data_IF_664601246211
#
_entry.id   IF_664601246211
#
_cell.length_a   1.000
_cell.length_b   1.000
_cell.length_c   1.000
_cell.angle_alpha   90.00
_cell.angle_beta   90.00
_cell.angle_gamma   90.00
#
_symmetry.space_group_name_H-M   'P 1'
#
loop_
_entity.id
_entity.type
_entity.pdbx_description
1 polymer ?
#
# COMPACT_ATOMS: atom_id res chain seq x y z
N UNK A 1 -28.05 3.14 14.02
CA UNK A 1 -26.46 2.75 14.24
C UNK A 1 -26.97 1.84 15.20
N UNK A 2 -26.11 0.28 14.78
CA UNK A 2 -26.20 -0.52 15.99
C UNK A 2 -24.54 -0.98 16.04
N UNK A 3 -23.93 -0.34 17.07
CA UNK A 3 -22.43 0.01 17.22
C UNK A 3 -21.66 -1.49 17.44
N UNK A 4 -21.25 -2.24 16.65
CA UNK A 4 -20.49 -3.04 16.55
C UNK A 4 -19.22 -3.50 17.99
N UNK A 5 -19.80 -4.45 18.76
CA UNK A 5 -19.01 -4.24 20.02
C UNK A 5 -17.72 -4.99 19.43
N UNK A 6 -16.56 -4.39 19.49
CA UNK A 6 -15.14 -5.12 19.40
C UNK A 6 -15.06 -6.31 20.21
N UNK A 7 -13.86 -7.62 19.30
CA UNK A 7 -13.57 -8.90 20.60
C UNK A 7 -12.85 -8.36 21.98
N UNK A 8 -12.21 -7.19 22.45
CA UNK A 8 -11.61 -6.49 22.98
C UNK A 8 -12.56 -5.91 23.42
N UNK A 9 -13.68 -5.69 23.51
CA UNK A 9 -14.49 -4.72 24.50
C UNK A 9 -15.59 -5.94 25.15
N UNK A 10 -15.39 -7.08 24.77
CA UNK A 10 -16.11 -8.53 25.57
C UNK A 10 -15.14 -9.24 25.91
N UNK A 11 -14.14 -9.49 25.72
CA UNK A 11 -12.61 -9.94 27.03
C UNK A 11 -12.60 -9.03 28.18
N UNK A 12 -12.21 -7.16 27.83
CA UNK A 12 -12.65 -6.57 29.26
C UNK A 12 -13.48 -6.70 29.97
N UNK A 13 -14.98 -6.73 29.29
CA UNK A 13 -16.09 -7.04 30.39
C UNK A 13 -16.14 -8.18 30.87
N UNK A 14 -15.34 -8.98 30.27
CA UNK A 14 -15.67 -10.71 31.14
C UNK A 14 -14.37 -10.40 31.66
N UNK A 15 -13.39 -9.79 31.87
CA UNK A 15 -12.39 -9.72 33.03
C UNK A 15 -13.08 -8.61 34.04
N UNK A 16 -13.49 -7.53 33.83
CA UNK A 16 -14.39 -6.93 35.14
C UNK A 16 -15.19 -7.66 35.59
N UNK A 17 -15.89 -8.43 35.01
CA UNK A 17 -17.08 -9.51 35.38
C UNK A 17 -16.48 -10.30 36.59
N UNK A 18 -15.05 -10.40 36.35
CA UNK A 18 -13.98 -12.16 36.63
C UNK A 18 -13.53 -11.12 38.08
N UNK A 19 -13.10 -10.00 37.79
CA UNK A 19 -12.92 -9.49 38.93
C UNK A 19 -13.56 -8.89 40.37
N UNK A 20 -14.57 -8.71 39.74
CA UNK A 20 -16.05 -8.42 40.48
C UNK A 20 -16.67 -9.64 41.49
N UNK A 21 -16.37 -10.62 41.08
CA UNK A 21 -16.47 -12.05 41.23
C UNK A 21 -15.79 -12.18 43.00
N UNK A 22 -14.60 -11.99 42.46
CA UNK A 22 -13.45 -12.20 43.40
C UNK A 22 -13.58 -11.33 44.38
N UNK A 23 -13.96 -10.11 43.91
CA UNK A 23 -13.91 -9.17 45.35
C UNK A 23 -15.38 -9.46 46.29
N UNK A 24 -16.27 -10.19 46.00
CA UNK A 24 -17.87 -10.33 46.55
C UNK A 24 -18.06 -12.11 46.16
N UNK A 25 -16.92 -13.12 47.32
CA UNK A 25 -17.62 -14.02 47.33
C UNK A 25 -18.97 -14.79 47.46
N UNK A 26 -19.45 -15.48 46.56
CA UNK A 26 -20.75 -15.83 46.97
C UNK A 26 -20.87 -16.27 48.25
N UNK A 27 -22.32 -15.87 49.02
CA UNK A 27 -22.76 -16.21 50.19
C UNK A 27 -22.86 -17.97 50.63
N UNK A 28 -22.68 -18.48 51.71
CA UNK A 28 -22.80 -19.64 51.80
C UNK A 28 -24.21 -20.53 51.52
N UNK A 29 -25.03 -20.06 51.36
CA UNK A 29 -26.13 -20.04 50.96
C UNK A 29 -26.04 -20.04 49.37
N UNK A 30 -25.62 -19.51 48.36
CA UNK A 30 -25.41 -19.10 47.42
C UNK A 30 -24.68 -20.26 46.91
N UNK A 31 -23.75 -20.51 47.55
CA UNK A 31 -22.78 -21.40 47.49
C UNK A 31 -23.34 -23.02 46.93
N UNK A 32 -24.07 -23.07 48.43
CA UNK A 32 -25.30 -24.31 48.08
C UNK A 32 -26.16 -24.50 46.77
N UNK A 33 -26.59 -23.00 46.35
CA UNK A 33 -27.77 -23.03 45.31
C UNK A 33 -27.12 -23.53 44.28
N UNK A 34 -26.06 -22.59 44.18
CA UNK A 34 -25.06 -22.79 42.78
C UNK A 34 -24.40 -24.35 42.51
N UNK A 35 -24.37 -25.18 43.89
CA UNK A 35 -24.08 -26.37 43.50
C UNK A 35 -24.96 -27.72 43.20
N UNK A 36 -26.30 -27.29 43.94
CA UNK A 36 -27.60 -27.79 42.93
C UNK A 36 -27.54 -27.53 41.71
N UNK A 37 -28.00 -26.35 41.48
CA UNK A 37 -27.85 -26.12 39.95
C UNK A 37 -27.24 -26.63 38.52
N UNK A 38 -25.31 -26.62 39.60
CA UNK A 38 -24.42 -27.34 38.70
C UNK A 38 -24.89 -28.70 38.37
N UNK A 39 -25.13 -29.78 39.14
CA UNK A 39 -25.10 -30.93 39.36
C UNK A 39 -26.61 -31.07 38.48
N UNK A 40 -27.51 -30.39 38.13
CA UNK A 40 -28.81 -30.48 37.36
C UNK A 40 -27.81 -30.58 35.93
N UNK A 41 -27.10 -29.62 35.83
CA UNK A 41 -26.62 -29.40 34.80
C UNK A 41 -25.54 -30.26 33.87
N UNK A 42 -25.04 -30.74 34.78
CA UNK A 42 -23.84 -32.12 34.56
C UNK A 42 -24.77 -32.75 33.83
N UNK A 43 -25.83 -33.28 35.30
CA UNK A 43 -26.90 -34.64 34.85
C UNK A 43 -27.65 -34.32 33.72
N UNK A 44 -27.91 -33.14 33.05
CA UNK A 44 -28.79 -32.84 31.89
C UNK A 44 -27.24 -33.17 30.66
N UNK A 45 -26.05 -32.58 30.67
CA UNK A 45 -25.10 -32.74 29.88
C UNK A 45 -25.05 -34.33 29.60
N UNK A 46 -25.04 -35.15 30.86
CA UNK A 46 -24.33 -36.41 31.04
C UNK A 46 -25.63 -37.56 29.66
N UNK A 47 -26.52 -36.83 30.45
CA UNK A 47 -27.69 -37.82 30.10
C UNK A 47 -28.07 -37.36 27.88
N UNK A 48 -27.36 -36.10 27.74
CA UNK A 48 -27.05 -35.88 26.30
C UNK A 48 -26.14 -36.61 25.64
N UNK A 49 -24.92 -36.47 26.45
CA UNK A 49 -23.78 -37.70 26.05
C UNK A 49 -24.16 -39.41 26.19
N UNK A 50 -24.92 -39.81 27.19
CA UNK A 50 -25.67 -40.85 26.56
C UNK A 50 -26.89 -41.17 26.05
N UNK A 51 -27.23 -40.44 25.52
CA UNK A 51 -28.26 -40.37 24.20
C UNK A 51 -27.72 -40.15 23.26
N UNK A 52 -26.44 -39.36 23.16
CA UNK A 52 -25.89 -39.77 21.83
C UNK A 52 -25.06 -40.80 21.41
N UNK A 53 -24.74 -41.62 22.32
CA UNK A 53 -23.80 -42.44 22.06
C UNK A 53 -24.53 -43.40 21.74
N UNK A 54 -26.23 -43.74 21.73
CA UNK A 54 -27.12 -44.68 21.77
C UNK A 54 -27.34 -44.70 19.79
N UNK A 55 -27.13 -43.62 19.31
CA UNK A 55 -27.52 -43.27 17.77
C UNK A 55 -26.16 -43.45 16.77
N UNK A 56 -25.09 -43.52 17.51
CA UNK A 56 -23.69 -44.04 17.03
C UNK A 56 -23.39 -45.42 16.43
N UNK A 57 -24.35 -46.22 17.17
CA UNK A 57 -24.39 -47.72 16.55
C UNK A 57 -24.79 -48.85 15.67
N UNK A 58 -25.74 -47.63 15.33
CA UNK A 58 -26.95 -48.58 14.28
C UNK A 58 -26.54 -48.21 13.20
N UNK A 59 -25.34 -47.39 12.69
CA UNK A 59 -24.93 -46.72 11.07
C UNK A 59 -24.94 -48.11 10.65
N UNK A 60 -25.19 -49.12 10.04
CA UNK A 60 -24.70 -50.15 9.43
C UNK A 60 -23.87 -49.86 8.30
N UNK A 61 -22.75 -50.81 8.29
CA UNK A 61 -21.86 -51.07 7.85
C UNK A 61 -21.66 -50.38 6.12
N UNK A 62 -22.62 -50.62 5.50
CA UNK A 62 -23.31 -49.86 4.32
C UNK A 62 -23.40 -48.49 4.48
N UNK A 63 -23.68 -47.49 5.41
CA UNK A 63 -23.85 -46.57 5.54
C UNK A 63 -22.93 -45.57 5.75
N UNK A 64 -21.80 -46.64 6.47
CA UNK A 64 -20.14 -46.06 6.76
C UNK A 64 -19.79 -46.25 5.72
N UNK A 65 -19.92 -47.27 4.89
CA UNK A 65 -19.25 -47.40 3.20
C UNK A 65 -19.56 -46.15 2.28
N UNK A 66 -20.60 -45.79 2.68
CA UNK A 66 -20.83 -44.56 1.77
C UNK A 66 -20.79 -43.68 2.02
N UNK A 67 -20.60 -43.02 3.58
CA UNK A 67 -19.74 -41.98 3.55
C UNK A 67 -18.14 -41.75 3.60
N UNK A 68 -18.05 -42.95 3.54
CA UNK A 68 -16.06 -42.82 3.09
C UNK A 68 -16.47 -42.90 1.93
N UNK A 69 -16.74 -43.40 0.87
CA UNK A 69 -16.97 -43.13 -0.87
C UNK A 69 -17.51 -41.52 -0.99
N UNK A 70 -18.31 -41.05 -0.58
CA UNK A 70 -18.41 -39.36 -0.51
C UNK A 70 -17.60 -38.58 0.32
N UNK A 71 -16.96 -38.77 1.10
CA UNK A 71 -15.56 -38.24 1.68
C UNK A 71 -14.25 -38.70 0.83
N UNK A 72 -14.25 -39.61 0.42
CA UNK A 72 -13.61 -39.79 -0.91
C UNK A 72 -13.46 -39.07 -2.17
N UNK A 73 -14.78 -39.00 -2.97
CA UNK A 73 -15.12 -38.10 -4.03
C UNK A 73 -15.11 -37.04 -3.84
N UNK A 74 -15.58 -36.07 -2.69
CA UNK A 74 -15.27 -34.32 -2.50
C UNK A 74 -13.73 -34.28 -2.26
N UNK A 75 -12.86 -35.28 -1.56
CA UNK A 75 -11.35 -34.89 -1.55
C UNK A 75 -10.56 -35.08 -2.56
N UNK A 76 -11.15 -35.42 -3.85
CA UNK A 76 -10.36 -35.79 -5.23
C UNK A 76 -10.90 -34.60 -5.86
N UNK A 77 -12.23 -34.35 -6.00
CA UNK A 77 -12.51 -32.76 -6.47
C UNK A 77 -11.83 -31.34 -5.77
N UNK A 78 -11.79 -31.50 -4.78
CA UNK A 78 -11.09 -30.31 -3.61
C UNK A 78 -9.57 -30.69 -4.43
N UNK A 79 -8.83 -31.80 -4.46
CA UNK A 79 -7.75 -31.83 -4.84
C UNK A 79 -7.73 -31.54 -6.72
N UNK A 80 -8.90 -31.81 -7.66
CA UNK A 80 -8.70 -31.40 -8.74
C UNK A 80 -8.67 -29.68 -8.87
N UNK A 81 -9.30 -29.04 -8.01
CA UNK A 81 -9.78 -27.60 -7.80
C UNK A 81 -8.38 -27.03 -7.23
N UNK A 82 -7.23 -27.09 -6.60
CA UNK A 82 -6.36 -27.50 -6.43
C UNK A 82 -5.45 -27.46 -7.84
N UNK A 83 -5.28 -28.56 -8.15
CA UNK A 83 -4.48 -28.86 -9.18
C UNK A 83 -4.67 -27.58 -10.56
N UNK A 84 -5.88 -27.54 -10.36
CA UNK A 84 -6.10 -26.46 -11.69
C UNK A 84 -5.75 -24.97 -11.45
N UNK A 85 -5.88 -24.71 -10.14
CA UNK A 85 -5.39 -23.32 -9.46
C UNK A 85 -4.02 -22.96 -9.72
N UNK A 86 -3.83 -24.33 -9.46
CA UNK A 86 -1.84 -24.43 -9.76
C UNK A 86 -1.28 -24.57 -11.59
N UNK A 87 -1.80 -25.27 -11.58
CA UNK A 87 -1.84 -24.95 -13.11
C UNK A 87 -1.96 -23.75 -13.86
N UNK A 88 -3.39 -22.90 -13.10
CA UNK A 88 -3.44 -21.74 -13.78
C UNK A 88 -2.33 -20.54 -13.45
N UNK A 89 -2.12 -20.78 -12.30
CA UNK A 89 -0.71 -20.14 -11.64
C UNK A 89 0.79 -20.20 -12.03
N UNK A 90 0.62 -21.45 -12.66
CA UNK A 90 2.03 -21.52 -13.75
C UNK A 90 1.93 -20.84 -14.41
N UNK A 91 0.71 -21.36 -15.35
CA UNK A 91 0.65 -20.59 -16.91
C UNK A 91 0.96 -19.34 -16.63
N UNK A 92 0.10 -18.39 -15.11
CA UNK A 92 0.09 -16.83 -15.23
C UNK A 92 1.55 -16.83 -14.95
N UNK A 93 2.67 -17.50 -14.50
CA UNK A 93 3.79 -17.46 -13.95
C UNK A 93 4.73 -17.48 -15.55
N UNK A 94 4.36 -18.12 -16.04
CA UNK A 94 5.28 -18.46 -17.95
C UNK A 94 4.57 -17.00 -18.76
N UNK A 95 2.74 -16.83 -18.69
CA UNK A 95 3.23 -15.84 -19.49
C UNK A 95 3.65 -14.21 -18.91
N UNK A 96 3.88 -14.21 -17.46
CA UNK A 96 4.69 -12.95 -17.10
C UNK A 96 6.46 -13.26 -17.63
N UNK A 97 6.54 -14.45 -17.46
CA UNK A 97 8.06 -14.38 -18.44
C UNK A 97 8.45 -14.30 -19.58
N UNK A 98 7.91 -14.36 -20.05
CA UNK A 98 7.50 -14.09 -21.50
C UNK A 98 7.28 -12.65 -22.08
N UNK A 99 6.06 -12.16 -21.30
CA UNK A 99 6.09 -10.69 -21.10
C UNK A 99 7.15 -9.91 -20.86
N UNK A 100 7.57 -10.36 -20.02
CA UNK A 100 9.09 -9.66 -19.47
C UNK A 100 10.15 -9.54 -20.75
N UNK A 101 10.35 -10.26 -21.59
CA UNK A 101 11.38 -10.71 -22.34
C UNK A 101 11.00 -9.86 -23.68
N UNK A 102 9.94 -9.25 -23.93
CA UNK A 102 9.16 -8.36 -24.96
C UNK A 102 9.47 -6.81 -24.82
N UNK A 103 9.66 -6.47 -23.79
CA UNK A 103 10.11 -5.13 -23.15
C UNK A 103 10.99 -4.67 -23.84
N UNK A 104 11.49 -3.98 -24.45
CA UNK A 104 12.64 -3.69 -25.50
C UNK A 104 13.73 -2.54 -24.06
N UNK A 105 14.59 -3.29 -24.06
CA UNK A 105 15.75 -2.47 -22.99
C UNK A 105 15.15 -2.68 -21.59
N UNK A 106 14.58 -3.84 -21.06
CA UNK A 106 13.99 -3.88 -19.31
C UNK A 106 15.14 -5.24 -19.08
N UNK A 107 15.68 -4.60 -17.95
CA UNK A 107 16.52 -6.02 -17.51
C UNK A 107 16.20 -6.14 -15.74
N UNK A 108 15.46 -6.65 -15.36
CA UNK A 108 14.81 -6.80 -13.59
C UNK A 108 16.22 -6.84 -12.90
N UNK A 109 16.94 -7.32 -13.29
CA UNK A 109 18.17 -7.53 -12.63
C UNK A 109 18.53 -5.68 -12.13
N UNK A 110 18.28 -5.31 -12.98
CA UNK A 110 18.78 -3.16 -12.56
C UNK A 110 17.69 -2.51 -11.86
N UNK A 111 16.29 -3.01 -11.38
CA UNK A 111 15.21 -2.71 -10.80
C UNK A 111 15.70 -2.63 -9.29
N UNK A 112 15.76 -1.27 -8.62
CA UNK A 112 15.89 -0.95 -7.37
C UNK A 112 14.97 -1.02 -6.46
N UNK A 113 15.39 -1.50 -5.11
CA UNK A 113 14.02 -1.70 -3.69
C UNK A 113 13.73 -0.07 -4.07
N UNK A 114 12.61 -0.13 -3.51
CA UNK A 114 11.49 1.21 -3.83
C UNK A 114 10.81 1.46 -2.83
N UNK A 115 9.87 2.29 -2.21
CA UNK A 115 9.16 2.36 -1.30
C UNK A 115 7.93 3.09 -1.71
N UNK A 116 6.56 2.69 -1.73
CA UNK A 116 5.60 3.46 -2.04
C UNK A 116 5.03 4.25 -0.88
N UNK A 117 4.79 5.35 -0.87
CA UNK A 117 4.83 6.23 -0.31
C UNK A 117 2.87 6.67 0.31
N UNK A 118 1.79 6.85 -1.30
CA UNK A 118 0.91 7.42 -1.05
C UNK A 118 0.36 6.36 -2.96
N UNK A 119 -0.98 6.50 -2.87
CA UNK A 119 -1.54 5.38 -4.12
C UNK A 119 -2.67 6.30 -4.13
N UNK A 120 -2.96 6.69 -5.39
CA UNK A 120 -4.35 7.70 -5.62
C UNK A 120 -5.02 7.27 -6.95
N UNK A 121 -6.13 6.70 -6.66
CA UNK A 121 -7.29 6.46 -7.44
C UNK A 121 -7.80 7.49 -8.33
N UNK A 122 -7.33 7.67 -9.91
CA UNK A 122 -8.15 8.53 -10.42
C UNK A 122 -9.17 7.44 -11.48
N UNK A 123 -9.67 7.08 -11.67
CA UNK A 123 -10.53 6.59 -12.22
C UNK A 123 -11.52 6.90 -12.88
N UNK A 124 -11.77 7.08 -14.24
CA UNK A 124 -12.40 8.08 -15.40
C UNK A 124 -13.47 6.90 -15.83
N UNK A 125 -14.55 7.25 -15.80
CA UNK A 125 -15.71 6.46 -16.81
C UNK A 125 -15.44 4.78 -15.93
N UNK A 126 -15.10 4.07 -17.58
CA UNK A 126 -14.65 2.51 -17.45
C UNK A 126 -13.70 2.22 -16.92
N UNK A 127 -12.60 3.48 -16.93
CA UNK A 127 -11.24 3.14 -16.88
C UNK A 127 -10.58 3.28 -15.16
N UNK A 128 -9.96 2.18 -14.96
CA UNK A 128 -9.21 2.02 -13.97
C UNK A 128 -7.84 2.70 -13.79
N UNK A 129 -7.64 3.63 -13.38
CA UNK A 129 -6.38 4.46 -13.38
C UNK A 129 -5.76 4.66 -12.03
N UNK A 130 -4.25 4.44 -11.63
CA UNK A 130 -3.78 4.40 -10.06
C UNK A 130 -2.56 5.14 -10.73
N UNK A 131 -2.47 5.98 -9.78
CA UNK A 131 -1.08 6.91 -9.56
C UNK A 131 -0.17 6.55 -8.34
N UNK A 132 1.18 6.33 -8.26
CA UNK A 132 1.81 6.32 -7.57
C UNK A 132 3.54 6.78 -7.20
N UNK A 133 3.51 7.39 -5.60
CA UNK A 133 4.44 7.99 -4.94
C UNK A 133 5.51 7.09 -4.85
N UNK A 134 6.22 7.17 -5.22
CA UNK A 134 7.67 5.88 -4.47
C UNK A 134 8.32 7.07 -4.06
N UNK A 135 9.50 6.32 -3.38
CA UNK A 135 10.86 7.13 -2.62
C UNK A 135 11.77 5.57 -3.44
N UNK A 136 12.90 6.02 -4.29
CA UNK A 136 13.62 5.22 -4.57
C UNK A 136 15.46 6.07 -3.78
N UNK A 137 16.26 4.92 -4.51
CA UNK A 137 17.79 5.67 -4.19
C UNK A 137 18.50 6.62 -4.58
N UNK A 138 18.96 7.56 -4.48
CA UNK A 138 19.33 8.76 -4.40
C UNK A 138 20.45 8.91 -5.69
N UNK A 139 21.32 7.60 -5.57
CA UNK A 139 22.29 7.71 -6.60
C UNK A 139 21.94 6.84 -7.92
N UNK A 140 20.38 6.59 -7.93
CA UNK A 140 19.99 5.64 -8.78
C UNK A 140 19.78 6.27 -10.51
N UNK A 141 20.81 5.75 -11.46
CA UNK A 141 21.17 5.54 -13.12
C UNK A 141 19.53 5.95 -13.76
N UNK A 142 19.75 6.27 -14.52
CA UNK A 142 18.71 6.48 -15.94
C UNK A 142 18.13 4.58 -16.24
N UNK A 143 18.93 4.03 -16.39
CA UNK A 143 18.48 2.74 -16.83
C UNK A 143 17.95 1.49 -15.27
N UNK A 144 18.43 2.22 -13.90
CA UNK A 144 17.91 1.50 -13.24
C UNK A 144 16.63 2.65 -12.61
N UNK A 145 16.72 3.44 -13.11
CA UNK A 145 15.08 4.10 -12.51
C UNK A 145 14.07 3.42 -14.01
N UNK A 146 14.18 3.21 -15.00
CA UNK A 146 13.33 2.65 -16.23
C UNK A 146 13.17 1.73 -15.75
N UNK A 147 14.25 0.80 -15.30
CA UNK A 147 14.01 -0.99 -15.21
C UNK A 147 13.04 -0.81 -13.34
N UNK A 148 13.16 0.07 -12.86
CA UNK A 148 12.69 0.28 -11.14
C UNK A 148 10.91 0.42 -11.74
N UNK A 149 11.17 0.84 -12.55
CA UNK A 149 9.74 1.90 -12.77
C UNK A 149 8.16 0.85 -13.33
N UNK A 150 9.48 0.29 -14.49
CA UNK A 150 8.21 -1.02 -15.54
C UNK A 150 8.22 -2.32 -14.29
N UNK A 151 9.24 -2.63 -13.64
CA UNK A 151 8.97 -2.78 -12.49
C UNK A 151 7.34 -3.77 -11.66
N UNK A 152 7.48 -2.25 -10.88
CA UNK A 152 6.64 -1.82 -10.22
C UNK A 152 5.06 -1.99 -11.44
N UNK A 153 5.16 -1.40 -12.41
CA UNK A 153 4.02 -1.36 -13.03
C UNK A 153 3.73 -2.56 -13.82
N UNK A 154 4.78 -3.57 -13.80
CA UNK A 154 4.73 -5.28 -13.84
C UNK A 154 3.84 -5.89 -12.90
N UNK A 155 4.24 -5.84 -11.70
CA UNK A 155 3.79 -6.48 -9.98
C UNK A 155 2.06 -5.81 -10.38
N UNK A 156 2.09 -4.46 -10.26
CA UNK A 156 0.60 -3.93 -10.18
C UNK A 156 -0.11 -4.48 -10.86
N UNK A 157 0.12 -4.74 -12.66
CA UNK A 157 -1.07 -5.17 -13.34
C UNK A 157 -0.83 -6.73 -13.04
N UNK A 158 0.08 -6.96 -12.62
CA UNK A 158 -0.45 -8.88 -12.32
C UNK A 158 -1.15 -8.87 -11.37
N UNK A 159 -1.28 -8.32 -9.90
CA UNK A 159 -2.11 -8.28 -9.19
C UNK A 159 -3.30 -8.22 -9.29
N UNK A 160 -3.73 -6.58 -10.14
CA UNK A 160 -4.70 -6.33 -10.76
C UNK A 160 -5.03 -6.23 -12.53
N UNK A 161 -5.60 -7.28 -13.34
CA UNK A 161 -4.73 -6.93 -14.85
C UNK A 161 -6.10 -6.29 -15.04
N UNK A 162 -7.20 -5.72 -14.81
CA UNK A 162 -8.06 -4.43 -14.93
C UNK A 162 -7.36 -3.20 -15.13
N UNK A 163 -6.45 -2.71 -14.26
CA UNK A 163 -5.32 -1.78 -14.46
C UNK A 163 -5.48 -1.18 -15.72
N UNK A 164 -6.14 0.14 -16.07
CA UNK A 164 -5.74 0.71 -17.47
C UNK A 164 -4.76 1.37 -17.74
N UNK A 165 -4.44 2.12 -16.46
CA UNK A 165 -3.24 3.07 -16.79
C UNK A 165 -2.72 2.80 -15.31
N UNK A 166 -1.15 2.97 -15.32
CA UNK A 166 -0.06 3.10 -14.26
C UNK A 166 0.50 4.94 -14.19
N UNK A 167 0.28 5.57 -13.68
CA UNK A 167 1.65 6.99 -13.20
C UNK A 167 2.23 6.73 -12.15
N UNK A 168 3.68 6.72 -12.24
CA UNK A 168 4.79 6.87 -11.03
C UNK A 168 5.27 8.14 -11.35
N UNK A 169 5.26 8.86 -10.03
CA UNK A 169 5.74 9.69 -9.65
C UNK A 169 7.16 9.29 -8.78
N UNK A 170 8.35 9.63 -8.93
CA UNK A 170 9.89 9.07 -8.57
C UNK A 170 10.48 10.21 -7.67
N UNK A 171 10.77 9.79 -6.36
CA UNK A 171 11.37 11.04 -5.87
C UNK A 171 12.88 10.26 -4.85
N UNK A 172 13.56 10.89 -4.42
CA UNK A 172 15.05 10.67 -3.54
C UNK A 172 14.77 10.57 -2.18
N UNK A 173 14.01 11.59 -1.59
CA UNK A 173 13.09 12.09 -0.31
C UNK A 173 12.05 11.81 -0.04
N UNK A 174 11.73 11.42 1.27
CA UNK A 174 10.10 11.10 1.50
C UNK A 174 9.47 12.63 1.73
N UNK A 175 10.26 13.44 2.00
CA UNK A 175 9.94 15.06 2.81
C UNK A 175 9.26 15.77 1.25
N UNK A 176 9.77 14.99 0.34
CA UNK A 176 9.48 15.80 -1.35
C UNK A 176 8.40 15.55 -1.43
N UNK A 177 7.37 14.33 -1.38
CA UNK A 177 6.49 13.82 -1.95
C UNK A 177 5.48 14.28 -1.45
N UNK A 178 4.56 14.38 -3.10
CA UNK A 178 3.44 15.85 -2.94
C UNK A 178 3.92 17.35 -3.70
N UNK A 179 5.44 17.25 -4.06
CA UNK A 179 5.83 18.14 -4.57
C UNK A 179 5.89 17.51 -6.18
N UNK A 180 6.71 18.80 -6.84
CA UNK A 180 7.22 17.87 -7.62
C UNK A 180 8.04 16.49 -7.80
N UNK A 181 8.50 16.14 -8.87
CA UNK A 181 8.80 14.77 -8.82
C UNK A 181 10.33 15.18 -8.78
N UNK A 182 11.57 14.37 -8.02
CA UNK A 182 12.75 14.39 -7.91
C UNK A 182 13.50 13.29 -8.92
N UNK A 183 13.00 12.80 -9.10
CA UNK A 183 13.67 11.61 -9.53
C UNK A 183 13.03 11.44 -11.44
N UNK A 184 11.68 11.11 -11.42
CA UNK A 184 11.07 11.61 -12.56
C UNK A 184 9.62 10.54 -12.55
N UNK A 185 9.08 10.93 -13.50
CA UNK A 185 7.67 10.04 -14.01
C UNK A 185 7.93 8.71 -14.78
N UNK A 186 6.76 7.85 -14.72
CA UNK A 186 6.55 6.96 -16.44
C UNK A 186 5.03 6.68 -16.12
N UNK A 187 4.61 7.25 -17.05
CA UNK A 187 3.08 6.54 -17.46
C UNK A 187 2.93 5.50 -18.36
N UNK A 188 2.62 4.57 -17.98
CA UNK A 188 1.98 3.27 -18.72
C UNK A 188 0.43 3.61 -19.35
N UNK A 189 0.18 3.46 -20.30
CA UNK A 189 -1.12 4.08 -21.03
C UNK A 189 -1.38 3.90 -22.82
N UNK A 190 -2.35 3.44 -23.11
CA UNK A 190 -2.91 3.71 -24.50
C UNK A 190 -2.09 4.29 -25.47
N UNK A 191 -1.00 4.29 -26.36
CA UNK A 191 -0.54 5.30 -27.11
C UNK A 191 -0.01 6.50 -26.13
N UNK A 192 0.41 5.97 -25.24
CA UNK A 192 1.16 7.10 -24.39
C UNK A 192 0.20 7.80 -23.64
N UNK A 193 -0.66 8.48 -23.65
CA UNK A 193 -2.11 9.04 -23.21
C UNK A 193 -2.85 8.89 -22.51
N UNK A 194 -2.85 9.50 -20.79
CA UNK A 194 -3.48 9.45 -19.84
C UNK A 194 -5.10 9.28 -20.15
N UNK A 195 -5.46 9.75 -20.81
CA UNK A 195 -6.98 9.66 -21.52
C UNK A 195 -7.71 8.70 -22.26
N UNK A 196 -7.71 7.33 -21.78
CA UNK A 196 -8.05 5.92 -21.77
C UNK A 196 -9.30 5.42 -22.45
N UNK A 197 -9.50 5.51 -23.72
CA UNK A 197 -10.54 5.35 -24.35
C UNK A 197 -11.61 4.09 -23.80
N UNK A 198 -12.37 4.06 -23.55
CA UNK A 198 -13.88 3.11 -23.37
C UNK A 198 -13.76 1.82 -24.03
N UNK A 199 -12.93 1.78 -25.14
CA UNK A 199 -13.12 0.88 -25.96
C UNK A 199 -12.20 -0.01 -25.62
N UNK A 200 -10.75 0.36 -25.31
CA UNK A 200 -9.91 0.26 -24.49
C UNK A 200 -10.03 -0.83 -23.19
N UNK A 201 -10.22 0.10 -22.29
CA UNK A 201 -10.95 -0.19 -20.91
C UNK A 201 -12.13 -1.40 -21.02
N UNK A 202 -12.58 -1.12 -21.86
CA UNK A 202 -13.84 -2.65 -21.68
C UNK A 202 -13.24 -3.93 -22.47
N UNK A 203 -12.28 -3.57 -23.60
CA UNK A 203 -11.37 -5.09 -24.21
C UNK A 203 -10.52 -5.52 -23.54
N UNK A 204 -9.72 -4.77 -22.51
CA UNK A 204 -8.66 -4.93 -22.19
C UNK A 204 -7.34 -5.52 -23.20
N UNK A 205 -7.34 -4.44 -24.01
CA UNK A 205 -6.88 -4.13 -24.98
C UNK A 205 -5.44 -3.71 -24.83
N UNK A 206 -4.46 -4.61 -24.52
CA UNK A 206 -3.31 -3.55 -24.58
C UNK A 206 -1.48 -3.79 -25.34
N UNK A 207 -2.33 -3.95 -26.42
CA UNK A 207 -1.66 -3.68 -27.88
C UNK A 207 -1.07 -2.65 -28.32
N UNK A 208 -1.98 -1.21 -27.52
CA UNK A 208 -1.04 0.23 -27.78
C UNK A 208 -0.12 0.63 -26.87
N UNK A 209 -0.18 0.06 -25.75
CA UNK A 209 0.53 0.33 -24.81
C UNK A 209 1.36 0.60 -24.64
N UNK A 210 2.20 2.03 -23.86
CA UNK A 210 3.63 2.49 -24.20
C UNK A 210 4.15 2.76 -22.91
N UNK A 211 5.53 3.07 -22.59
CA UNK A 211 5.99 3.17 -21.64
C UNK A 211 6.56 5.07 -21.63
N UNK A 212 5.88 6.04 -21.14
CA UNK A 212 6.42 6.91 -21.17
C UNK A 212 7.13 7.82 -20.18
N UNK A 213 8.36 7.90 -20.45
CA UNK A 213 9.72 8.13 -19.52
C UNK A 213 9.81 9.86 -19.23
N UNK A 214 9.40 10.35 -18.36
CA UNK A 214 9.71 11.95 -17.96
C UNK A 214 11.33 12.02 -16.94
N UNK A 215 12.43 11.80 -17.01
CA UNK A 215 13.36 12.24 -16.02
C UNK A 215 13.84 13.79 -15.71
N UNK A 216 14.55 13.71 -14.73
CA UNK A 216 14.93 14.75 -14.48
C UNK A 216 16.38 15.04 -15.17
N UNK A 217 17.26 16.14 -15.53
CA UNK A 217 18.46 15.88 -15.87
C UNK A 217 19.75 15.61 -14.67
N UNK A 218 19.49 15.21 -13.82
CA UNK A 218 20.45 14.69 -12.68
C UNK A 218 19.87 13.42 -12.69
N UNK A 219 19.24 12.47 -13.25
CA UNK A 219 19.31 10.78 -13.59
C UNK A 219 20.10 10.98 -15.32
N UNK A 220 19.41 11.72 -15.88
CA UNK A 220 20.23 11.47 -17.24
C UNK A 220 21.65 11.82 -17.39
N UNK A 221 22.08 12.82 -16.56
CA UNK A 221 23.35 13.13 -16.34
C UNK A 221 23.74 13.78 -15.00
N UNK A 222 24.68 13.02 -14.81
CA UNK A 222 25.43 12.68 -13.14
C UNK A 222 26.32 13.77 -12.88
N UNK A 223 26.60 14.73 -13.57
CA UNK A 223 27.36 15.72 -13.56
C UNK A 223 26.93 16.88 -12.10
N UNK A 224 26.10 16.64 -11.78
CA UNK A 224 25.03 17.06 -10.42
C UNK A 224 25.35 16.59 -9.14
N UNK A 225 26.13 17.43 -8.19
CA UNK A 225 26.84 16.98 -7.16
C UNK A 225 25.84 17.19 -6.08
N UNK A 226 25.34 15.64 -5.80
CA UNK A 226 24.54 15.90 -4.38
C UNK A 226 24.43 16.84 -3.14
N UNK A 227 23.73 17.50 -2.57
CA UNK A 227 23.84 18.82 -1.82
C UNK A 227 23.75 17.46 -0.36
N UNK A 228 24.74 18.41 0.53
CA UNK A 228 25.10 17.90 1.69
C UNK A 228 23.26 17.79 2.55
N UNK A 229 23.35 17.00 3.44
CA UNK A 229 22.38 16.66 4.54
C UNK A 229 21.86 18.33 4.63
N UNK A 230 23.13 19.05 5.72
CA UNK A 230 22.54 20.22 6.19
C UNK A 230 22.28 21.25 4.49
N UNK A 231 22.61 21.10 3.52
CA UNK A 231 22.36 21.91 2.54
C UNK A 231 20.98 22.02 2.80
N UNK A 232 20.46 20.68 2.61
CA UNK A 232 18.76 19.72 1.86
C UNK A 232 17.86 20.28 3.85
N UNK A 233 19.05 20.31 4.79
CA UNK A 233 17.77 21.19 6.04
C UNK A 233 17.88 22.61 5.66
N UNK A 234 18.64 22.88 5.56
CA UNK A 234 18.23 24.52 5.07
C UNK A 234 17.32 24.97 4.11
N UNK A 235 17.61 23.85 2.70
CA UNK A 235 16.42 24.39 1.66
C UNK A 235 14.92 24.08 2.25
N UNK A 236 14.71 23.11 3.12
CA UNK A 236 13.57 22.39 3.66
C UNK A 236 13.24 23.82 5.12
N UNK A 237 14.11 24.31 5.25
CA UNK A 237 13.24 25.47 6.10
C UNK A 237 13.49 26.71 5.18
N UNK A 238 13.97 27.24 4.15
CA UNK A 238 13.66 27.91 3.56
C UNK A 238 12.23 27.59 3.05
N UNK A 239 11.81 26.06 2.27
CA UNK A 239 10.40 26.30 1.94
C UNK A 239 9.84 26.42 2.99
N UNK A 240 9.68 26.35 3.94
CA UNK A 240 8.86 26.25 5.51
C UNK A 240 8.54 28.07 5.50
N UNK A 241 9.62 28.26 5.20
CA UNK A 241 9.73 30.04 5.68
C UNK A 241 9.31 30.69 4.67
N UNK A 242 9.21 30.15 3.51
CA UNK A 242 8.33 30.87 2.07
C UNK A 242 7.20 30.84 1.95
N UNK A 243 6.49 29.69 2.51
CA UNK A 243 5.48 28.99 2.78
C UNK A 243 4.54 30.23 4.36
N UNK A 244 5.03 30.42 5.24
CA UNK A 244 4.96 31.30 6.82
C UNK A 244 4.77 32.22 5.83
N UNK A 245 5.22 33.17 4.93
CA UNK A 245 5.43 34.42 4.63
C UNK A 245 4.56 34.36 3.30
N UNK A 246 3.88 33.30 2.36
CA UNK A 246 2.89 33.59 1.25
C UNK A 246 1.52 33.34 2.09
N UNK A 247 1.36 32.97 3.04
CA UNK A 247 0.04 33.42 4.22
C UNK A 247 -0.18 35.05 5.13
N UNK A 248 0.84 35.38 4.43
CA UNK A 248 1.18 36.90 4.92
C UNK A 248 0.64 37.84 4.12
N UNK A 249 0.52 37.36 2.66
CA UNK A 249 0.48 38.55 1.54
C UNK A 249 -0.99 38.80 1.69
N UNK A 250 -1.14 40.08 1.43
CA UNK A 250 -2.35 40.81 1.16
C UNK A 250 -2.95 40.35 -0.37
N UNK A 251 -3.70 39.26 -0.14
CA UNK A 251 -4.54 38.71 -1.79
C UNK A 251 -5.23 39.98 -2.23
N UNK A 252 -5.93 40.89 -1.78
CA UNK A 252 -6.70 42.08 -2.01
C UNK A 252 -5.66 43.16 -2.94
N UNK A 253 -4.31 43.13 -2.92
CA UNK A 253 -3.37 43.56 -4.00
C UNK A 253 -3.67 42.91 -4.70
N UNK A 254 -3.43 42.57 -5.91
CA UNK A 254 -2.89 42.01 -7.17
C UNK A 254 -1.28 42.18 -7.16
N UNK A 255 -0.61 43.36 -6.61
CA UNK A 255 0.88 43.15 -6.74
C UNK A 255 1.95 42.76 -5.71
N UNK A 256 0.74 41.88 -4.32
CA UNK A 256 1.79 41.69 -3.60
C UNK A 256 2.53 40.31 -3.85
N UNK A 257 3.23 40.51 -3.03
CA UNK A 257 3.88 39.40 -3.10
C UNK A 257 5.02 38.80 -2.10
N UNK A 258 5.75 37.58 -1.86
CA UNK A 258 6.53 37.43 -0.73
C UNK A 258 8.08 38.07 -0.58
N UNK A 259 8.15 38.67 0.76
CA UNK A 259 9.52 39.63 0.72
C UNK A 259 10.69 38.33 0.71
N UNK A 260 11.43 37.81 -0.57
CA UNK A 260 12.13 37.16 -0.58
C UNK A 260 13.47 37.34 0.24
N UNK A 261 13.77 38.79 0.18
CA UNK A 261 14.63 39.03 1.51
C UNK A 261 14.30 39.01 2.56
N UNK A 262 13.50 38.75 3.01
CA UNK A 262 13.08 38.82 4.40
C UNK A 262 12.94 36.90 4.49
N UNK A 263 12.98 36.84 3.79
CA UNK A 263 12.98 34.82 3.51
C UNK A 263 13.84 34.75 3.94
N UNK A 264 15.46 34.98 3.35
CA UNK A 264 16.67 34.46 2.91
C UNK A 264 17.08 35.39 4.61
N UNK A 265 16.34 36.51 4.97
CA UNK A 265 17.33 37.17 6.09
C UNK A 265 16.68 36.04 7.80
N UNK A 266 15.72 35.31 7.80
CA UNK A 266 14.81 34.82 8.26
C UNK A 266 16.25 33.39 8.35
N UNK A 267 15.88 32.72 7.09
CA UNK A 267 17.28 31.42 7.12
C UNK A 267 18.02 31.99 7.48
N UNK A 268 19.26 32.87 7.13
CA UNK A 268 20.38 33.21 7.56
C UNK A 268 20.56 33.47 8.75
N UNK A 269 19.53 34.01 9.41
CA UNK A 269 19.29 33.77 11.26
C UNK A 269 19.50 32.91 11.78
N UNK A 270 18.65 31.84 11.48
CA UNK A 270 18.27 30.59 11.85
C UNK A 270 20.13 29.88 12.26
N UNK A 271 20.22 29.92 10.71
CA UNK A 271 21.38 29.00 10.99
C UNK A 271 22.67 29.49 10.87
N UNK A 272 23.14 30.61 11.44
CA UNK A 272 24.17 31.65 11.97
C UNK A 272 24.86 32.00 10.05
N UNK A 273 24.48 31.84 8.78
CA UNK A 273 25.30 32.26 7.89
C UNK A 273 24.85 33.26 7.18
N UNK A 274 25.16 33.86 5.74
CA UNK A 274 24.83 35.36 5.45
C UNK A 274 23.25 34.74 4.62
N UNK A 275 22.33 36.38 4.48
CA UNK A 275 21.32 35.59 3.45
C UNK A 275 21.54 35.46 2.29
N UNK A 276 23.03 35.55 1.50
CA UNK A 276 23.14 35.25 0.16
C UNK A 276 23.64 33.44 0.34
N UNK A 277 24.40 33.37 1.51
CA UNK A 277 24.57 31.57 1.93
C UNK A 277 23.57 30.78 1.34
N UNK A 278 22.22 31.29 2.31
CA UNK A 278 20.90 30.90 2.73
C UNK A 278 20.11 30.66 1.06
N UNK A 279 20.33 31.56 0.18
CA UNK A 279 19.89 31.71 -0.88
C UNK A 279 20.92 30.52 -2.17
N UNK A 280 21.71 31.01 -1.94
CA UNK A 280 22.89 30.12 -2.78
C UNK A 280 22.37 28.77 -2.72
N UNK A 281 22.49 28.25 -1.17
CA UNK A 281 22.51 26.75 -0.96
C UNK A 281 20.42 26.47 -1.70
N UNK A 282 19.16 27.31 -1.44
CA UNK A 282 18.29 27.21 -1.91
C UNK A 282 18.37 26.99 -3.12
N UNK A 283 19.05 27.84 -4.53
CA UNK A 283 19.33 27.66 -5.71
C UNK A 283 20.25 26.31 -5.94
N UNK A 284 21.03 25.89 -5.54
CA UNK A 284 21.89 24.81 -5.19
C UNK A 284 20.60 23.01 -5.07
N UNK A 285 20.20 23.43 -4.33
CA UNK A 285 19.30 22.23 -4.03
C UNK A 285 18.36 22.10 -5.23
N UNK A 286 17.46 23.05 -5.34
CA UNK A 286 16.49 23.33 -6.57
C UNK A 286 17.02 22.94 -7.76
N UNK A 287 18.58 23.73 -8.28
CA UNK A 287 18.93 23.12 -9.43
C UNK A 287 18.86 21.66 -9.45
N UNK A 288 19.91 21.08 -8.10
CA UNK A 288 19.49 19.35 -8.29
C UNK A 288 18.62 18.80 -8.56
N UNK A 289 17.25 19.12 -7.43
CA UNK A 289 16.26 18.55 -7.78
C UNK A 289 15.32 18.59 -8.86
N UNK A 290 15.52 19.39 -9.98
CA UNK A 290 14.36 20.14 -10.73
C UNK A 290 15.17 20.38 -12.31
N UNK A 291 16.00 20.06 -12.31
CA UNK A 291 17.74 20.43 -13.77
C UNK A 291 17.55 19.28 -14.15
#
# INVERSE_FOLDING_TARGET
>A
MVEKITFTDRMEKLNTELESIKANPPSEQQRKKNKRNNWLILLVLFCFLAYGCVDLLTTSDEELAEKESQASIKAAEELEDLREADEQAALAHAAANTAESNIPGYDSSLAKDYEIIFIEDDNRMDAIRKQYWIVVPSDISETEAKATFIQLIMDETSKNPDIDAICIFAYDREVDVGYAYTIGTVDWCPDGEWNVPNEIARSNDRSSYEYVFTLTKRVVNSTLTKPTELEFEIYDFYKISYDAAWDEVDLSDPYATVDEDLVKQNVANHYGITAEEAYDIYRKVTEYQYQ
#
